data_IF_642575765539
#
_entry.id   IF_642575765539
#
_cell.length_a   1.000
_cell.length_b   1.000
_cell.length_c   1.000
_cell.angle_alpha   90.00
_cell.angle_beta   90.00
_cell.angle_gamma   90.00
#
_symmetry.space_group_name_H-M   'P 1'
#
loop_
_entity.id
_entity.type
_entity.pdbx_description
1 polymer ?
#
# COMPACT_ATOMS: atom_id res chain seq x y z
N UNK A 1 -46.25 -8.36 -26.65
CA UNK A 1 -45.51 -8.65 -25.38
C UNK A 1 -43.98 -7.87 -26.21
N UNK A 2 -43.53 -6.86 -25.74
CA UNK A 2 -41.94 -6.25 -26.33
C UNK A 2 -41.54 -5.14 -25.16
N UNK A 3 -42.16 -4.77 -24.17
CA UNK A 3 -41.53 -4.03 -23.54
C UNK A 3 -40.91 -4.76 -22.06
N UNK A 4 -41.01 -6.12 -21.66
CA UNK A 4 -40.53 -7.13 -20.79
C UNK A 4 -39.20 -6.98 -21.26
N UNK A 5 -38.85 -7.28 -22.87
CA UNK A 5 -37.65 -7.55 -23.31
C UNK A 5 -36.44 -6.41 -23.08
N UNK A 6 -36.81 -5.54 -23.45
CA UNK A 6 -36.16 -4.08 -23.44
C UNK A 6 -35.71 -3.52 -22.12
N UNK A 7 -36.31 -3.73 -21.55
CA UNK A 7 -35.89 -3.58 -19.50
C UNK A 7 -35.38 -4.60 -19.13
N UNK A 8 -35.27 -5.38 -19.40
CA UNK A 8 -34.38 -6.81 -19.21
C UNK A 8 -32.88 -6.14 -19.84
N UNK A 9 -32.55 -6.19 -21.40
CA UNK A 9 -31.93 -5.68 -22.14
C UNK A 9 -31.10 -4.54 -21.54
N UNK A 10 -31.87 -3.62 -20.99
CA UNK A 10 -31.41 -2.14 -20.40
C UNK A 10 -30.75 -2.27 -19.04
N UNK A 11 -31.19 -3.33 -18.19
CA UNK A 11 -30.29 -3.75 -17.24
C UNK A 11 -29.49 -4.25 -16.85
N UNK A 12 -29.23 -5.25 -18.04
CA UNK A 12 -28.02 -6.38 -18.48
C UNK A 12 -26.47 -4.87 -19.05
N UNK A 13 -27.43 -4.13 -19.31
CA UNK A 13 -25.85 -3.02 -19.74
C UNK A 13 -25.54 -2.21 -19.03
N UNK A 14 -26.67 -1.55 -18.54
CA UNK A 14 -26.07 -1.02 -16.78
C UNK A 14 -25.34 -1.56 -15.94
N UNK A 15 -25.67 -2.89 -15.73
CA UNK A 15 -25.08 -3.94 -14.97
C UNK A 15 -23.48 -3.88 -15.34
N UNK A 16 -23.21 -4.48 -16.65
CA UNK A 16 -21.92 -4.38 -17.10
C UNK A 16 -21.27 -3.33 -17.43
N UNK A 17 -22.22 -1.99 -17.28
CA UNK A 17 -21.36 -0.41 -16.89
C UNK A 17 -20.99 -0.32 -15.58
N UNK A 18 -21.30 -1.14 -14.85
CA UNK A 18 -21.25 -0.57 -13.68
C UNK A 18 -20.21 -1.66 -13.27
N UNK A 19 -20.26 -2.80 -13.69
CA UNK A 19 -18.71 -3.75 -13.50
C UNK A 19 -17.26 -2.68 -13.86
N UNK A 20 -17.51 -2.85 -15.03
CA UNK A 20 -16.77 -2.25 -15.99
C UNK A 20 -15.78 -0.61 -15.19
N UNK A 21 -16.77 -0.25 -14.70
CA UNK A 21 -16.24 1.35 -13.71
C UNK A 21 -15.86 0.77 -12.45
N UNK A 22 -16.45 -0.39 -11.91
CA UNK A 22 -15.92 -1.09 -10.58
C UNK A 22 -14.52 -1.55 -10.99
N UNK A 23 -14.44 -2.69 -11.78
CA UNK A 23 -13.13 -2.93 -12.34
C UNK A 23 -11.67 -1.84 -12.69
N UNK A 24 -11.96 -0.77 -13.20
CA UNK A 24 -11.37 0.35 -13.35
C UNK A 24 -11.10 1.28 -12.14
N UNK A 25 -12.12 1.39 -11.39
CA UNK A 25 -11.99 2.01 -10.02
C UNK A 25 -10.58 1.23 -9.10
N UNK A 26 -10.81 0.09 -8.94
CA UNK A 26 -10.25 -0.87 -8.78
C UNK A 26 -8.89 -0.70 -8.85
N UNK A 27 -8.91 -0.88 -10.22
CA UNK A 27 -6.80 -0.54 -11.12
C UNK A 27 -5.99 0.48 -10.63
N UNK A 28 -7.07 1.68 -10.23
CA UNK A 28 -6.55 2.95 -9.91
C UNK A 28 -5.55 3.08 -9.06
N UNK A 29 -6.07 2.17 -7.60
CA UNK A 29 -4.89 2.15 -6.32
C UNK A 29 -3.41 1.76 -6.66
N UNK A 30 -2.88 1.90 -7.78
CA UNK A 30 -1.04 1.55 -8.29
C UNK A 30 -0.73 2.91 -8.40
N UNK A 31 0.41 2.90 -7.61
CA UNK A 31 1.36 4.11 -8.07
C UNK A 31 2.06 3.78 -8.79
N UNK A 32 0.99 4.78 -9.74
CA UNK A 32 2.00 5.06 -11.57
C UNK A 32 2.29 6.67 -11.41
N UNK A 33 3.56 6.38 -11.59
CA UNK A 33 4.44 7.51 -12.19
C UNK A 33 4.66 8.36 -10.83
N UNK A 34 5.65 9.42 -11.11
CA UNK A 34 6.61 10.60 -10.34
C UNK A 34 6.32 10.52 -8.55
N UNK A 35 6.44 9.82 -7.57
CA UNK A 35 5.97 10.21 -6.33
C UNK A 35 6.86 11.90 -5.63
N UNK A 36 6.69 12.94 -5.40
CA UNK A 36 7.87 13.98 -4.96
C UNK A 36 7.89 13.59 -3.40
N UNK A 37 8.83 13.49 -3.36
CA UNK A 37 9.61 12.62 -1.96
C UNK A 37 10.82 14.14 -1.89
N UNK A 38 10.58 14.70 -0.53
CA UNK A 38 11.85 15.14 -0.32
C UNK A 38 13.19 14.49 0.29
N UNK A 39 14.20 15.05 -0.75
CA UNK A 39 15.69 14.26 -0.95
C UNK A 39 16.07 14.13 0.92
N UNK A 40 15.82 14.98 1.32
CA UNK A 40 16.32 15.09 3.11
C UNK A 40 15.78 13.81 4.24
N UNK A 41 14.37 14.49 4.17
CA UNK A 41 13.78 13.73 5.30
C UNK A 41 12.81 12.46 4.70
N UNK A 42 12.50 12.28 3.60
CA UNK A 42 12.19 11.29 2.67
C UNK A 42 10.49 11.19 2.94
N UNK A 43 9.78 12.44 3.67
CA UNK A 43 8.12 12.77 3.44
C UNK A 43 8.50 12.61 1.73
N UNK A 44 6.54 12.33 1.25
CA UNK A 44 6.43 12.67 0.34
C UNK A 44 5.09 13.76 -0.01
N UNK A 45 4.84 14.62 -0.88
CA UNK A 45 4.20 15.79 -1.02
C UNK A 45 3.20 15.15 -1.21
N UNK A 46 1.97 15.84 -1.10
CA UNK A 46 0.57 15.34 -1.87
C UNK A 46 0.36 15.93 -2.03
N UNK A 47 -1.17 16.27 -3.05
CA UNK A 47 -1.42 17.22 -3.95
C UNK A 47 -1.79 18.59 -3.84
N UNK A 48 -2.31 18.58 -1.89
CA UNK A 48 -2.36 19.81 -1.43
C UNK A 48 -1.49 20.42 -0.96
N UNK A 49 -0.18 19.77 -1.20
CA UNK A 49 1.28 20.21 -0.88
C UNK A 49 1.18 20.07 0.82
N UNK A 50 0.96 19.16 1.47
CA UNK A 50 1.37 18.75 2.81
C UNK A 50 2.16 17.55 2.52
N UNK A 51 3.41 17.55 3.72
CA UNK A 51 4.27 16.66 3.65
C UNK A 51 3.75 15.23 4.80
N UNK A 52 3.87 14.49 4.25
CA UNK A 52 3.53 13.34 4.51
C UNK A 52 4.80 12.04 5.14
N UNK A 53 4.74 10.95 5.80
CA UNK A 53 5.60 10.01 6.01
C UNK A 53 5.14 9.20 4.67
N UNK A 54 6.55 8.05 4.51
CA UNK A 54 5.73 7.78 3.45
C UNK A 54 4.86 6.16 3.68
N UNK A 55 5.08 5.76 4.78
CA UNK A 55 3.71 4.72 5.32
C UNK A 55 2.47 5.01 4.59
N UNK A 56 2.10 6.51 5.39
CA UNK A 56 0.80 6.68 5.26
C UNK A 56 0.01 7.04 3.82
N UNK A 57 1.11 7.57 3.72
CA UNK A 57 1.30 7.38 1.56
C UNK A 57 0.72 6.13 1.03
N UNK A 58 1.83 5.51 1.22
CA UNK A 58 1.86 3.97 0.49
C UNK A 58 0.42 3.47 1.14
N UNK A 59 -0.02 3.17 2.29
CA UNK A 59 -1.15 2.77 2.84
C UNK A 59 -2.42 3.72 1.93
N UNK A 60 -2.14 4.92 1.85
CA UNK A 60 -3.43 5.51 1.35
C UNK A 60 -4.10 5.19 -0.10
N UNK A 61 -2.58 4.55 -0.83
CA UNK A 61 -2.85 4.45 -2.49
C UNK A 61 -2.40 3.12 -2.66
N UNK A 62 -2.05 1.87 -1.76
CA UNK A 62 -2.44 0.34 -2.01
C UNK A 62 -2.57 -0.18 -0.97
N UNK A 63 -2.85 -1.42 -0.99
CA UNK A 63 -3.20 -2.58 -0.16
C UNK A 63 -2.66 -2.89 1.08
N UNK A 64 -0.98 -2.34 0.89
CA UNK A 64 -0.33 -2.97 1.74
C UNK A 64 -0.04 -2.22 3.44
N UNK A 65 0.40 -2.93 4.51
CA UNK A 65 0.45 -3.39 5.74
C UNK A 65 1.86 -2.92 5.91
N UNK A 66 2.19 -2.22 6.84
CA UNK A 66 3.29 -1.72 7.69
C UNK A 66 3.53 -2.23 9.18
N UNK A 67 4.66 -3.32 8.80
CA UNK A 67 5.13 -3.72 10.46
C UNK A 67 6.14 -3.03 10.96
N UNK A 68 6.58 -3.03 12.16
CA UNK A 68 7.37 -1.93 12.49
C UNK A 68 8.50 -3.05 13.31
N UNK A 69 9.01 -3.97 12.20
CA UNK A 69 10.44 -5.10 12.87
C UNK A 69 11.55 -4.08 12.84
N UNK A 70 12.68 -4.61 13.73
CA UNK A 70 13.71 -4.06 13.75
C UNK A 70 14.90 -4.81 13.08
N UNK A 71 15.44 -4.44 11.94
CA UNK A 71 16.47 -5.31 11.22
C UNK A 71 17.64 -5.59 12.11
N UNK A 72 18.54 -6.62 11.43
CA UNK A 72 20.12 -7.13 12.47
C UNK A 72 20.83 -5.86 12.74
N UNK A 73 20.81 -4.89 11.20
CA UNK A 73 21.55 -3.59 11.44
C UNK A 73 21.13 -2.42 12.38
N UNK A 74 20.34 -2.61 12.21
CA UNK A 74 19.72 -1.05 13.47
C UNK A 74 19.49 -2.03 14.68
N UNK A 75 19.59 -4.00 14.80
CA UNK A 75 19.93 -4.36 16.20
C UNK A 75 20.92 -3.95 16.43
N UNK A 76 21.87 -4.04 15.98
CA UNK A 76 23.57 -3.74 16.11
C UNK A 76 23.81 -2.66 16.92
N UNK A 77 23.48 -1.42 16.33
CA UNK A 77 23.18 -0.13 16.39
C UNK A 77 22.75 0.25 17.73
N UNK A 78 21.44 0.01 17.50
CA UNK A 78 20.79 0.70 18.82
C UNK A 78 20.87 -0.08 19.74
N UNK A 79 21.20 -1.41 19.53
CA UNK A 79 21.03 -2.43 20.98
C UNK A 79 22.41 -2.73 21.13
N UNK A 80 23.36 -2.90 20.92
CA UNK A 80 24.85 -3.74 20.65
C UNK A 80 24.71 -5.09 21.64
N UNK A 81 24.15 -4.03 23.04
CA UNK A 81 24.19 -4.79 24.03
C UNK A 81 23.51 -6.20 24.48
N UNK A 82 22.44 -6.20 23.44
CA UNK A 82 21.79 -7.77 23.19
C UNK A 82 21.88 -8.32 22.01
N UNK A 83 23.07 -7.91 21.10
CA UNK A 83 24.27 -8.26 20.46
C UNK A 83 25.29 -9.47 20.37
N UNK A 84 25.44 -9.60 21.95
CA UNK A 84 26.70 -10.32 22.26
C UNK A 84 26.50 -12.00 22.03
N UNK A 85 27.41 -12.55 21.93
CA UNK A 85 27.22 -13.64 21.36
C UNK A 85 27.25 -14.40 22.55
N UNK A 86 26.52 -15.67 22.46
CA UNK A 86 26.10 -16.57 23.52
C UNK A 86 27.33 -17.73 23.11
N UNK A 87 28.52 -17.39 23.41
CA UNK A 87 29.68 -18.16 23.51
C UNK A 87 29.62 -18.83 25.22
N UNK A 88 28.18 -19.93 25.05
CA UNK A 88 28.87 -21.26 25.82
C UNK A 88 27.35 -21.68 25.76
N UNK A 89 28.02 -23.40 25.95
CA UNK A 89 27.12 -24.30 25.98
C UNK A 89 26.57 -25.15 24.36
N UNK A 90 26.79 -25.83 23.85
CA UNK A 90 27.01 -27.30 23.92
C UNK A 90 28.18 -28.08 23.61
N UNK A 91 29.26 -28.36 24.88
CA UNK A 91 29.82 -29.27 25.13
C UNK A 91 29.31 -29.77 26.12
N UNK A 92 28.66 -30.85 25.57
CA UNK A 92 28.84 -32.67 26.79
C UNK A 92 28.21 -34.03 25.37
#
# INVERSE_FOLDING_TARGET
MGVGRRIVEMQARLAAQIKELHEQAEHIRTLRGIVPICASCKKIRDDSGFWQQVEVYVKANTEAEFSHSVCPDCMVKLYPEFCEDKKDKTKE
#
